data_IF_081330972026
#
_entry.id   IF_081330972026
#
_cell.length_a   1.000
_cell.length_b   1.000
_cell.length_c   1.000
_cell.angle_alpha   90.00
_cell.angle_beta   90.00
_cell.angle_gamma   90.00
#
_symmetry.space_group_name_H-M   'P 1'
#
loop_
_entity.id
_entity.type
_entity.pdbx_description
1 polymer ?
#
# COMPACT_ATOMS: atom_id res chain seq x y z
N UNK A 1 -33.53 7.75 43.18
CA UNK A 1 -32.25 6.94 42.45
C UNK A 1 -32.43 7.44 40.92
N UNK A 2 -31.97 8.55 40.41
CA UNK A 2 -31.86 9.48 39.15
C UNK A 2 -30.88 8.48 38.16
N UNK A 3 -31.16 7.67 37.11
CA UNK A 3 -31.15 7.60 36.24
C UNK A 3 -30.42 8.61 35.12
N UNK A 4 -28.91 9.00 35.12
CA UNK A 4 -28.03 9.62 34.47
C UNK A 4 -27.65 9.34 32.99
N UNK A 5 -28.57 9.63 32.14
CA UNK A 5 -28.20 9.07 30.96
C UNK A 5 -26.82 9.93 30.58
N UNK A 6 -26.02 9.35 29.85
CA UNK A 6 -24.66 9.45 29.49
C UNK A 6 -24.74 9.43 28.16
N UNK A 7 -25.05 11.06 27.34
CA UNK A 7 -24.72 11.14 25.93
C UNK A 7 -23.72 10.48 25.18
N UNK A 8 -23.03 9.84 24.42
CA UNK A 8 -21.81 9.95 23.70
C UNK A 8 -22.11 10.72 22.65
N UNK A 9 -21.09 12.34 22.51
CA UNK A 9 -20.78 13.03 21.66
C UNK A 9 -19.69 12.60 20.39
N UNK A 10 -20.54 11.94 20.04
CA UNK A 10 -19.38 11.46 18.60
C UNK A 10 -19.45 13.21 17.91
N UNK A 11 -18.27 13.42 18.02
CA UNK A 11 -17.91 14.58 16.97
C UNK A 11 -17.18 13.96 16.00
N UNK A 12 -17.77 14.64 14.86
CA UNK A 12 -17.48 14.53 13.38
C UNK A 12 -16.53 15.37 13.36
N UNK A 13 -15.44 15.20 12.98
CA UNK A 13 -14.35 16.16 12.22
C UNK A 13 -14.33 16.38 11.20
N UNK A 14 -15.52 17.53 10.30
CA UNK A 14 -15.59 18.08 9.00
C UNK A 14 -14.64 18.71 8.92
N UNK A 15 -13.21 17.92 8.05
CA UNK A 15 -12.47 18.32 7.14
C UNK A 15 -12.62 19.23 5.81
N UNK A 16 -13.06 20.58 6.22
CA UNK A 16 -12.99 21.44 5.00
C UNK A 16 -11.78 21.82 4.64
N UNK A 17 -11.41 21.30 3.90
CA UNK A 17 -10.03 22.09 2.94
C UNK A 17 -10.43 22.80 2.18
N UNK A 18 -10.48 24.46 1.93
CA UNK A 18 -10.43 24.98 1.35
C UNK A 18 -9.06 25.09 0.39
N UNK A 19 -9.21 24.69 -0.86
CA UNK A 19 -7.85 24.68 -1.49
C UNK A 19 -6.65 25.66 -1.41
N UNK A 20 -5.81 25.24 -0.88
CA UNK A 20 -4.42 26.22 -1.03
C UNK A 20 -3.61 24.94 -1.42
N UNK A 21 -3.16 25.37 -2.82
CA UNK A 21 -2.81 24.51 -3.61
C UNK A 21 -0.91 24.06 -2.32
N UNK A 22 -1.51 22.74 -2.63
CA UNK A 22 -0.38 21.82 -2.34
C UNK A 22 0.62 21.62 -3.54
N UNK A 23 2.07 21.93 -3.47
CA UNK A 23 2.89 20.83 -4.24
C UNK A 23 3.06 19.40 -3.67
N UNK A 24 1.75 18.92 -4.29
CA UNK A 24 1.85 17.18 -3.61
C UNK A 24 3.32 16.79 -4.45
N UNK A 25 4.00 15.95 -3.77
CA UNK A 25 4.80 15.58 -4.17
C UNK A 25 4.71 13.94 -4.17
N UNK A 26 4.64 12.65 -4.59
CA UNK A 26 3.90 11.52 -4.78
C UNK A 26 5.33 10.96 -3.77
N UNK A 27 4.75 10.88 -2.50
CA UNK A 27 5.52 10.40 -0.88
C UNK A 27 5.01 8.69 -0.81
N UNK A 28 6.09 8.28 -0.30
CA UNK A 28 6.18 6.78 0.41
C UNK A 28 5.18 6.93 1.89
N UNK A 29 4.18 6.89 2.27
CA UNK A 29 3.92 6.38 3.25
C UNK A 29 4.36 4.79 4.21
N UNK A 30 5.08 5.30 4.95
CA UNK A 30 5.73 3.93 5.59
C UNK A 30 5.58 3.54 6.95
N UNK A 31 5.06 1.85 6.79
CA UNK A 31 4.86 1.16 7.92
C UNK A 31 5.74 -0.09 8.22
N UNK A 32 6.49 0.75 9.59
CA UNK A 32 6.77 -0.14 10.11
C UNK A 32 6.11 -1.38 10.68
N UNK A 33 6.73 -2.27 10.53
CA UNK A 33 6.61 -4.25 10.70
C UNK A 33 7.75 -4.56 11.48
N UNK A 34 7.33 -5.06 12.84
CA UNK A 34 8.40 -6.03 13.83
C UNK A 34 7.59 -7.72 13.84
N UNK A 35 8.43 -8.63 13.19
CA UNK A 35 8.35 -9.63 13.57
C UNK A 35 8.38 -10.14 15.05
N UNK A 36 8.17 -10.53 15.80
CA UNK A 36 8.56 -10.42 17.15
C UNK A 36 8.29 -12.15 17.75
N UNK A 37 7.60 -12.78 16.96
CA UNK A 37 7.73 -14.28 17.32
C UNK A 37 6.85 -14.79 18.23
N UNK A 38 6.54 -13.45 19.57
CA UNK A 38 5.53 -13.73 20.77
C UNK A 38 4.41 -14.88 20.95
N UNK A 39 3.57 -15.04 19.63
CA UNK A 39 2.47 -15.92 19.48
C UNK A 39 3.14 -16.70 19.45
N UNK A 40 4.32 -17.64 18.70
CA UNK A 40 4.82 -18.94 19.03
C UNK A 40 5.16 -19.67 20.20
N UNK A 41 4.11 -19.16 21.21
CA UNK A 41 4.70 -20.19 22.51
C UNK A 41 4.37 -21.59 22.59
N UNK A 42 5.32 -22.26 23.55
CA UNK A 42 4.76 -23.54 23.43
C UNK A 42 3.67 -24.27 23.30
N UNK A 43 2.97 -23.26 23.88
CA UNK A 43 0.96 -24.35 23.18
C UNK A 43 0.81 -23.96 21.91
N UNK A 44 1.14 -23.37 21.03
CA UNK A 44 0.95 -22.66 20.03
C UNK A 44 2.12 -23.61 18.74
N UNK A 45 3.24 -23.71 19.01
CA UNK A 45 4.16 -23.70 18.05
C UNK A 45 5.21 -24.36 18.99
N UNK A 46 4.72 -26.04 19.29
CA UNK A 46 6.70 -26.61 20.01
C UNK A 46 7.42 -26.32 19.54
N UNK A 47 8.57 -26.64 19.77
CA UNK A 47 10.17 -26.53 19.25
C UNK A 47 10.01 -27.17 17.98
N UNK A 48 10.17 -26.37 16.99
CA UNK A 48 10.09 -27.03 15.74
C UNK A 48 10.66 -26.00 14.50
N UNK A 49 10.26 -26.35 13.03
CA UNK A 49 10.66 -25.66 11.80
C UNK A 49 9.44 -24.44 11.95
N UNK A 50 10.01 -23.23 11.60
CA UNK A 50 9.27 -21.93 11.58
C UNK A 50 8.21 -22.62 10.54
N UNK A 51 7.37 -21.79 10.21
CA UNK A 51 6.05 -22.37 8.74
C UNK A 51 6.71 -21.14 8.01
N UNK A 52 6.95 -21.88 6.41
CA UNK A 52 6.93 -21.09 5.65
C UNK A 52 6.78 -19.62 5.34
N UNK A 53 5.61 -19.57 5.58
CA UNK A 53 4.29 -17.99 5.29
C UNK A 53 4.60 -17.62 6.76
N UNK A 54 5.07 -17.74 7.52
CA UNK A 54 5.02 -16.65 8.89
C UNK A 54 5.20 -15.32 8.40
N UNK A 55 4.02 -14.92 9.59
CA UNK A 55 4.08 -13.26 8.89
C UNK A 55 3.45 -13.08 7.67
N UNK A 56 3.43 -13.44 6.93
CA UNK A 56 3.21 -12.90 5.46
C UNK A 56 4.70 -13.51 4.73
N UNK A 57 6.05 -13.70 5.47
CA UNK A 57 7.13 -13.93 4.69
C UNK A 57 7.44 -14.66 4.14
N UNK A 58 8.18 -15.43 3.19
CA UNK A 58 9.02 -16.48 2.63
C UNK A 58 10.18 -16.74 3.57
N UNK A 59 9.85 -17.67 4.15
CA UNK A 59 11.31 -18.39 5.35
C UNK A 59 12.12 -19.30 4.49
N UNK A 60 13.58 -19.42 4.72
CA UNK A 60 14.09 -20.99 4.52
C UNK A 60 13.92 -21.90 5.19
N UNK A 61 13.88 -23.46 4.62
CA UNK A 61 13.01 -24.24 5.32
C UNK A 61 13.77 -24.79 7.03
N UNK A 62 15.00 -24.05 6.90
CA UNK A 62 16.34 -24.51 7.94
C UNK A 62 15.76 -23.80 9.04
N UNK A 63 15.06 -22.98 9.19
CA UNK A 63 14.77 -21.62 10.22
C UNK A 63 13.76 -22.61 11.20
N UNK A 64 14.33 -22.31 12.49
CA UNK A 64 13.69 -23.14 13.82
C UNK A 64 13.35 -22.40 14.71
N UNK A 65 12.22 -22.64 15.22
CA UNK A 65 11.82 -21.74 16.71
C UNK A 65 12.15 -22.31 18.06
N UNK A 66 12.97 -21.77 19.03
CA UNK A 66 13.25 -22.13 20.43
C UNK A 66 11.90 -21.43 20.86
N UNK A 67 11.49 -21.73 21.72
CA UNK A 67 10.01 -21.07 22.58
C UNK A 67 10.42 -21.68 24.20
N UNK A 68 11.34 -22.14 24.65
CA UNK A 68 12.42 -22.02 25.58
C UNK A 68 13.40 -21.42 26.44
N UNK A 69 13.97 -20.78 27.75
CA UNK A 69 15.09 -20.03 27.91
C UNK A 69 16.37 -21.20 27.46
N UNK A 70 16.94 -20.57 26.50
CA UNK A 70 18.42 -20.65 26.19
C UNK A 70 19.45 -20.28 26.69
N UNK A 71 20.18 -20.68 27.54
CA UNK A 71 21.63 -20.03 27.74
C UNK A 71 22.63 -19.66 26.51
N UNK A 72 23.09 -18.48 26.54
CA UNK A 72 23.31 -17.85 25.29
C UNK A 72 22.23 -16.67 23.92
N UNK A 73 21.03 -17.85 24.04
CA UNK A 73 20.06 -17.30 23.10
C UNK A 73 18.78 -17.09 23.64
N UNK A 74 18.80 -15.87 24.09
CA UNK A 74 18.08 -15.15 24.69
C UNK A 74 16.77 -14.18 23.57
N UNK A 75 15.63 -14.55 24.00
CA UNK A 75 14.95 -13.25 23.09
C UNK A 75 15.13 -12.09 23.42
N UNK A 76 14.73 -11.46 22.51
CA UNK A 76 14.66 -9.65 22.72
C UNK A 76 13.24 -9.40 23.76
N UNK A 77 12.23 -10.02 22.77
CA UNK A 77 11.15 -9.90 23.37
C UNK A 77 10.05 -11.17 23.70
N UNK A 78 9.67 -11.35 24.63
CA UNK A 78 9.09 -12.63 25.31
C UNK A 78 10.06 -13.76 25.35
N UNK A 79 9.15 -14.98 25.04
CA UNK A 79 10.15 -15.72 25.07
C UNK A 79 10.50 -16.72 23.90
N UNK A 80 9.98 -16.29 22.81
CA UNK A 80 10.35 -16.99 21.81
C UNK A 80 11.26 -16.36 20.76
N UNK A 81 12.09 -17.16 19.96
CA UNK A 81 12.97 -16.40 18.54
C UNK A 81 13.01 -17.59 18.17
N UNK A 82 13.53 -17.44 16.61
CA UNK A 82 14.15 -17.97 15.74
C UNK A 82 15.96 -18.29 15.72
N UNK A 83 16.10 -19.28 15.13
CA UNK A 83 17.49 -19.69 14.94
C UNK A 83 17.51 -20.89 14.01
N UNK A 84 18.71 -20.64 13.04
CA UNK A 84 18.78 -21.89 11.67
C UNK A 84 19.57 -22.82 12.05
N UNK A 85 18.67 -23.47 11.42
CA UNK A 85 19.69 -25.20 11.34
C UNK A 85 20.49 -25.18 10.14
N UNK A 86 21.40 -24.03 9.95
CA UNK A 86 22.40 -23.89 8.69
C UNK A 86 23.31 -22.54 9.44
N UNK A 87 24.02 -22.13 8.49
CA UNK A 87 24.86 -21.17 8.80
C UNK A 87 24.24 -19.82 8.34
N UNK A 88 23.19 -19.51 8.99
CA UNK A 88 22.07 -18.65 8.62
C UNK A 88 20.97 -18.79 7.58
N UNK A 89 19.99 -18.03 6.52
CA UNK A 89 19.20 -18.42 5.94
C UNK A 89 18.51 -17.16 5.32
N UNK A 90 17.86 -17.39 4.37
CA UNK A 90 16.61 -16.88 4.09
C UNK A 90 15.73 -16.25 4.62
N UNK A 91 15.26 -14.74 4.25
CA UNK A 91 13.69 -14.04 4.23
C UNK A 91 13.62 -13.45 2.98
N UNK A 92 12.19 -14.19 2.75
CA UNK A 92 11.79 -13.35 1.63
C UNK A 92 10.68 -12.92 1.34
N UNK A 93 10.38 -11.39 1.10
CA UNK A 93 9.56 -10.49 1.12
C UNK A 93 8.80 -10.60 -0.05
N UNK A 94 7.26 -10.20 0.07
CA UNK A 94 6.43 -10.51 -1.20
C UNK A 94 6.49 -9.07 -2.35
N UNK A 95 6.85 -8.27 -1.81
CA UNK A 95 7.48 -6.84 -2.69
C UNK A 95 8.64 -6.32 -2.05
N UNK A 96 9.35 -5.27 -2.61
CA UNK A 96 10.22 -4.65 -1.94
C UNK A 96 9.64 -3.53 -0.78
N UNK A 97 10.99 -3.84 0.44
CA UNK A 97 10.97 -2.98 1.88
C UNK A 97 12.45 -2.52 1.91
N UNK A 98 12.36 -1.38 2.90
CA UNK A 98 12.84 -1.12 3.65
C UNK A 98 13.87 -2.13 4.92
N UNK A 99 14.09 -3.16 4.71
CA UNK A 99 14.90 -4.03 5.67
C UNK A 99 15.58 -3.30 6.98
N UNK A 100 15.21 -3.06 8.07
CA UNK A 100 16.10 -2.22 9.06
C UNK A 100 17.16 -3.04 9.77
N UNK A 101 16.74 -4.72 9.90
CA UNK A 101 17.57 -5.51 10.83
C UNK A 101 16.63 -6.16 11.38
N UNK A 102 17.72 -6.84 12.63
CA UNK A 102 16.50 -7.82 13.80
C UNK A 102 17.66 -7.70 14.99
N UNK A 103 17.09 -8.29 15.99
CA UNK A 103 18.17 -8.65 17.17
C UNK A 103 18.86 -9.73 17.38
N UNK A 104 19.85 -9.50 17.72
CA UNK A 104 20.72 -11.23 17.60
C UNK A 104 20.96 -11.11 18.77
N UNK A 105 20.88 -13.06 19.44
CA UNK A 105 21.92 -12.87 20.48
C UNK A 105 22.75 -14.38 20.67
N UNK A 106 23.02 -14.80 20.71
CA UNK A 106 24.31 -16.20 20.30
C UNK A 106 25.32 -16.26 20.83
N UNK A 107 25.81 -17.04 21.06
CA UNK A 107 27.13 -17.71 21.62
C UNK A 107 28.23 -16.74 20.86
N UNK A 108 29.04 -16.27 21.95
CA UNK A 108 30.38 -15.17 21.00
C UNK A 108 30.95 -15.50 20.30
N UNK A 109 31.14 -16.98 19.47
CA UNK A 109 32.15 -17.48 18.21
C UNK A 109 31.42 -17.16 17.20
N UNK A 110 30.05 -16.79 17.06
CA UNK A 110 29.08 -15.99 15.92
C UNK A 110 29.32 -15.23 15.68
N UNK A 111 29.54 -14.94 14.33
CA UNK A 111 29.67 -13.24 13.51
C UNK A 111 28.52 -13.28 12.30
N UNK A 112 27.42 -12.50 12.73
CA UNK A 112 26.03 -12.48 11.99
C UNK A 112 26.46 -11.11 10.60
N UNK A 113 25.44 -11.23 9.67
CA UNK A 113 25.69 -9.95 9.11
C UNK A 113 24.26 -10.54 8.33
N UNK A 114 23.70 -9.16 7.77
CA UNK A 114 22.51 -9.29 6.67
C UNK A 114 23.33 -9.12 5.05
N UNK A 115 22.78 -9.78 4.28
CA UNK A 115 22.93 -9.26 2.96
C UNK A 115 21.49 -8.88 2.10
N UNK A 116 21.58 -7.70 1.83
CA UNK A 116 20.01 -7.69 0.72
C UNK A 116 20.42 -7.80 -0.73
N UNK A 117 19.15 -8.12 -1.42
CA UNK A 117 18.77 -8.66 -2.64
C UNK A 117 17.40 -8.24 -3.25
N UNK A 118 17.32 -7.49 -4.12
CA UNK A 118 16.38 -6.82 -4.95
C UNK A 118 16.02 -7.18 -6.04
N UNK A 119 15.16 -8.19 -6.39
CA UNK A 119 14.91 -8.96 -8.29
C UNK A 119 16.79 -9.88 -7.99
N UNK A 120 17.13 -10.20 -6.96
CA UNK A 120 18.08 -11.42 -7.23
C UNK A 120 19.22 -10.64 -7.28
N UNK A 121 19.57 -8.97 -7.70
CA UNK A 121 20.70 -8.56 -7.65
C UNK A 121 21.24 -7.83 -6.26
N UNK A 122 22.27 -8.07 -5.99
CA UNK A 122 23.24 -7.68 -4.57
C UNK A 122 22.63 -6.00 -4.06
N UNK A 123 21.92 -5.48 -3.05
CA UNK A 123 22.32 -4.11 -3.33
C UNK A 123 22.83 -3.91 -2.12
N UNK A 124 23.33 -4.18 -0.94
CA UNK A 124 24.27 -4.13 0.19
C UNK A 124 24.61 -5.09 1.32
N UNK A 125 24.65 -4.83 1.93
CA UNK A 125 25.41 -5.70 3.36
C UNK A 125 25.54 -4.98 4.51
N UNK A 126 25.08 -5.44 5.51
CA UNK A 126 25.27 -4.72 7.02
C UNK A 126 27.00 -4.89 7.36
N UNK A 127 27.00 -4.29 8.27
CA UNK A 127 28.37 -4.25 9.13
C UNK A 127 28.25 -6.29 9.77
N UNK A 128 29.61 -6.52 9.87
CA UNK A 128 29.63 -8.19 10.89
C UNK A 128 29.51 -7.95 12.02
N UNK A 129 28.52 -8.53 12.94
CA UNK A 129 28.50 -8.27 14.40
C UNK A 129 28.92 -9.52 15.14
N UNK A 130 29.56 -9.77 15.82
CA UNK A 130 29.91 -10.73 16.90
C UNK A 130 28.53 -11.02 17.59
N UNK A 131 27.86 -12.26 18.24
CA UNK A 131 26.69 -12.08 18.44
C UNK A 131 27.50 -12.26 20.31
N UNK A 132 26.21 -12.46 21.71
CA UNK A 132 26.48 -12.19 22.50
C UNK A 132 25.35 -12.70 23.19
N UNK A 133 25.18 -13.41 24.44
CA UNK A 133 23.84 -13.85 25.50
C UNK A 133 22.68 -12.69 25.39
N UNK A 134 23.44 -11.33 25.50
CA UNK A 134 22.91 -10.34 25.63
C UNK A 134 22.04 -9.99 24.49
N UNK A 135 21.00 -9.93 24.03
CA UNK A 135 20.29 -9.62 22.51
C UNK A 135 21.01 -7.77 22.22
N UNK A 136 21.14 -8.03 21.17
CA UNK A 136 21.73 -6.46 20.34
C UNK A 136 20.78 -6.80 19.10
N UNK A 137 20.57 -5.33 18.50
CA UNK A 137 19.69 -4.37 17.01
C UNK A 137 21.28 -4.91 16.32
N UNK A 138 21.68 -5.51 15.19
CA UNK A 138 22.36 -5.33 14.33
C UNK A 138 21.11 -4.95 12.89
N UNK A 139 21.39 -3.94 12.93
CA UNK A 139 21.14 -2.71 11.96
C UNK A 139 21.52 -3.21 10.26
N UNK A 140 20.66 -3.01 9.31
CA UNK A 140 20.83 -3.82 8.13
C UNK A 140 21.72 -2.79 6.84
N UNK A 141 21.09 -1.50 7.04
CA UNK A 141 21.46 -0.36 6.55
C UNK A 141 21.87 -0.38 5.17
N UNK A 142 21.28 -0.84 4.64
CA UNK A 142 21.61 -1.51 3.09
C UNK A 142 21.36 0.39 2.10
N UNK A 143 21.55 0.73 1.29
CA UNK A 143 21.33 1.38 0.60
C UNK A 143 20.40 1.88 -0.21
N UNK A 144 19.58 0.93 -0.20
CA UNK A 144 18.25 0.85 -1.23
C UNK A 144 17.13 -0.43 -0.59
N UNK A 145 15.97 -0.44 -1.30
CA UNK A 145 15.05 -1.50 -1.45
C UNK A 145 15.55 -2.68 -1.48
N UNK A 146 15.01 -3.82 -0.64
CA UNK A 146 15.20 -5.51 -0.67
C UNK A 146 13.52 -5.98 -0.54
N UNK A 147 13.46 -7.29 -1.78
CA UNK A 147 12.78 -8.26 -1.48
C UNK A 147 13.54 -9.68 -1.05
N UNK A 148 14.77 -9.67 -1.29
CA UNK A 148 15.22 -10.70 -0.17
C UNK A 148 16.70 -10.23 0.68
N UNK A 149 16.23 -11.20 1.91
CA UNK A 149 17.88 -10.65 3.14
C UNK A 149 18.47 -12.45 2.92
N UNK A 150 19.68 -12.43 2.77
CA UNK A 150 20.27 -13.86 3.38
C UNK A 150 20.61 -12.96 4.70
N UNK A 151 20.68 -14.20 5.93
CA UNK A 151 21.16 -14.21 7.11
C UNK A 151 22.34 -14.84 7.24
N UNK A 152 23.57 -14.27 7.12
CA UNK A 152 25.03 -15.22 7.19
C UNK A 152 25.23 -15.09 8.77
N UNK A 153 25.84 -16.42 9.03
CA UNK A 153 26.59 -16.60 9.95
C UNK A 153 27.72 -17.35 9.40
N UNK A 154 28.78 -16.90 10.23
CA UNK A 154 30.41 -17.83 10.08
C UNK A 154 30.03 -19.38 10.91
N UNK A 155 29.13 -19.52 11.64
CA UNK A 155 29.15 -20.59 12.70
C UNK A 155 27.69 -21.18 12.74
N UNK A 156 27.28 -22.48 12.35
CA UNK A 156 26.55 -23.53 12.13
C UNK A 156 25.74 -23.88 13.34
N UNK A 157 24.56 -22.98 13.34
CA UNK A 157 23.52 -23.07 14.19
C UNK A 157 23.91 -22.05 15.91
N UNK A 158 24.75 -20.93 15.59
CA UNK A 158 24.87 -20.27 16.84
C UNK A 158 24.82 -18.96 17.27
N UNK A 159 23.52 -18.61 16.74
CA UNK A 159 22.31 -17.33 17.06
C UNK A 159 21.38 -17.76 16.75
N UNK A 160 20.56 -16.87 17.13
CA UNK A 160 19.04 -16.79 17.05
C UNK A 160 18.75 -15.51 16.87
N UNK A 161 17.62 -15.02 15.86
CA UNK A 161 16.96 -13.88 15.90
C UNK A 161 15.73 -13.23 16.18
N UNK A 162 15.11 -12.32 16.56
CA UNK A 162 14.27 -11.59 17.20
C UNK A 162 13.89 -10.31 16.47
N UNK A 163 12.48 -10.26 16.79
CA UNK A 163 11.75 -8.65 16.74
C UNK A 163 12.30 -8.35 14.65
N UNK A 164 12.11 -9.39 14.21
CA UNK A 164 12.87 -8.57 12.68
C UNK A 164 11.73 -7.39 12.30
N UNK A 165 12.78 -6.61 11.96
CA UNK A 165 12.18 -4.94 11.29
C UNK A 165 12.53 -4.67 10.28
N UNK A 166 11.10 -4.22 9.75
CA UNK A 166 11.02 -4.06 8.10
C UNK A 166 10.16 -2.96 7.81
N UNK A 167 10.25 -1.67 7.20
CA UNK A 167 9.18 -1.25 6.87
C UNK A 167 8.90 -1.33 5.48
N UNK A 168 7.19 -1.72 5.12
CA UNK A 168 6.48 -1.63 4.13
C UNK A 168 6.60 0.20 3.31
N UNK A 169 6.70 0.46 1.99
CA UNK A 169 6.57 1.41 1.81
C UNK A 169 5.21 1.09 0.93
N UNK A 170 4.16 2.17 0.83
CA UNK A 170 3.28 2.57 -0.42
C UNK A 170 3.36 3.64 -0.36
N UNK A 171 3.23 3.94 -2.09
CA UNK A 171 3.60 5.56 -2.93
C UNK A 171 2.20 5.91 -2.87
N UNK A 172 2.23 7.41 -2.37
CA UNK A 172 0.36 7.91 -2.66
C UNK A 172 0.87 8.45 -3.90
N UNK A 173 0.03 8.77 -4.83
CA UNK A 173 -0.02 9.26 -5.72
C UNK A 173 -1.38 10.17 -5.86
N UNK A 174 -0.94 11.35 -6.39
CA UNK A 174 -2.47 12.30 -6.50
C UNK A 174 -3.44 11.12 -7.98
N UNK A 175 -4.62 11.54 -7.44
CA UNK A 175 -6.05 10.81 -8.06
C UNK A 175 -6.65 11.92 -8.84
N UNK A 176 -7.21 12.25 -9.79
CA UNK A 176 -8.32 13.12 -10.26
C UNK A 176 -9.18 12.09 -11.11
N UNK A 177 -10.51 12.41 -10.75
CA UNK A 177 -11.77 11.77 -11.48
C UNK A 177 -12.34 12.12 -11.77
N UNK A 178 -12.71 12.32 -13.18
CA UNK A 178 -13.62 13.15 -14.57
C UNK A 178 -11.80 14.66 -14.10
N UNK A 179 -11.17 13.96 -15.12
CA UNK A 179 -9.68 14.70 -15.35
C UNK A 179 -10.99 15.99 -16.49
N UNK A 180 -10.28 17.57 -15.78
CA UNK A 180 -10.94 18.68 -16.31
C UNK A 180 -12.60 19.04 -15.76
N UNK A 181 -12.78 18.20 -15.09
CA UNK A 181 -14.35 18.99 -14.05
C UNK A 181 -13.95 18.94 -12.65
N UNK A 182 -14.80 19.89 -12.22
CA UNK A 182 -15.27 20.09 -11.03
C UNK A 182 -16.00 20.91 -10.40
N UNK A 183 -17.21 20.10 -9.86
CA UNK A 183 -17.13 19.07 -8.88
C UNK A 183 -16.76 17.23 -9.62
N UNK A 184 -16.01 16.46 -9.29
CA UNK A 184 -16.26 15.40 -9.84
C UNK A 184 -17.99 14.62 -9.94
N UNK A 185 -18.76 14.80 -11.06
CA UNK A 185 -19.83 14.47 -10.85
C UNK A 185 -20.25 12.69 -10.94
N UNK A 186 -20.30 12.05 -10.29
CA UNK A 186 -20.96 10.52 -10.78
C UNK A 186 -22.27 10.37 -10.72
N UNK A 187 -23.10 10.25 -12.12
CA UNK A 187 -24.08 10.15 -12.11
C UNK A 187 -24.38 8.51 -11.97
N UNK A 188 -24.84 7.51 -10.92
CA UNK A 188 -25.59 6.87 -10.47
C UNK A 188 -26.29 6.06 -11.90
N UNK A 189 -27.13 7.04 -12.82
CA UNK A 189 -27.76 6.40 -13.74
C UNK A 189 -27.04 6.57 -15.43
N UNK A 190 -25.88 6.96 -14.76
CA UNK A 190 -25.10 7.45 -17.00
C UNK A 190 -24.90 5.92 -16.99
N UNK A 191 -24.92 5.89 -18.50
CA UNK A 191 -24.10 4.81 -19.40
C UNK A 191 -22.72 4.87 -19.91
N UNK A 192 -22.16 6.08 -19.78
CA UNK A 192 -20.85 6.45 -20.18
C UNK A 192 -19.62 5.69 -19.39
N UNK A 193 -18.44 5.21 -19.81
CA UNK A 193 -17.50 5.12 -18.38
C UNK A 193 -17.39 6.06 -17.60
N UNK A 194 -16.68 6.25 -16.63
CA UNK A 194 -15.93 7.38 -16.06
C UNK A 194 -14.58 7.23 -16.05
N UNK A 195 -13.55 8.55 -16.92
CA UNK A 195 -12.21 8.60 -16.82
C UNK A 195 -11.58 8.72 -15.43
N UNK A 196 -10.27 8.45 -15.10
CA UNK A 196 -10.15 8.48 -13.60
C UNK A 196 -7.96 8.52 -13.66
N UNK A 197 -7.53 9.50 -13.50
CA UNK A 197 -6.15 9.70 -13.70
C UNK A 197 -5.38 9.29 -12.77
N UNK A 198 -4.32 8.78 -12.76
CA UNK A 198 -3.66 8.92 -11.62
C UNK A 198 -2.38 9.89 -12.38
N UNK A 199 -2.21 11.26 -11.51
CA UNK A 199 -1.27 12.20 -12.10
C UNK A 199 0.19 11.93 -12.05
N UNK A 200 1.05 12.25 -13.32
CA UNK A 200 2.06 12.10 -13.36
C UNK A 200 2.57 13.18 -12.73
N UNK A 201 3.77 13.35 -12.54
CA UNK A 201 4.92 14.63 -12.08
C UNK A 201 6.22 14.14 -11.94
N UNK A 202 7.47 15.13 -11.84
CA UNK A 202 8.66 14.94 -11.62
C UNK A 202 9.08 14.12 -10.87
N UNK A 203 8.34 13.44 -9.75
CA UNK A 203 8.99 12.44 -8.67
C UNK A 203 8.03 11.07 -9.31
N UNK A 204 7.15 11.08 -10.22
CA UNK A 204 6.54 9.93 -10.60
C UNK A 204 6.47 9.97 -12.07
N UNK A 205 6.82 9.15 -12.53
CA UNK A 205 7.12 8.34 -14.09
C UNK A 205 6.04 7.27 -13.67
N UNK A 206 4.63 8.00 -14.15
CA UNK A 206 3.55 6.71 -14.12
C UNK A 206 3.75 5.35 -15.18
N UNK A 207 5.16 5.17 -15.91
CA UNK A 207 4.89 4.07 -16.82
C UNK A 207 5.60 3.10 -16.07
N UNK A 208 6.06 3.51 -14.41
CA UNK A 208 6.82 2.20 -13.94
C UNK A 208 5.40 1.62 -13.23
N UNK A 209 4.15 1.82 -13.07
CA UNK A 209 2.76 1.60 -12.71
C UNK A 209 2.54 0.21 -13.65
N UNK A 210 2.40 -0.99 -12.92
CA UNK A 210 1.48 -1.78 -13.46
C UNK A 210 0.02 -1.64 -13.57
N UNK A 211 -0.20 -1.24 -14.50
CA UNK A 211 -1.66 -0.79 -14.99
C UNK A 211 -2.39 -1.95 -15.32
N UNK A 212 -2.19 -3.00 -15.11
CA UNK A 212 -3.05 -4.31 -15.14
C UNK A 212 -3.58 -4.39 -13.26
N UNK A 213 -2.97 -3.97 -12.38
CA UNK A 213 -3.22 -4.08 -11.27
C UNK A 213 -3.77 -3.24 -10.56
N UNK A 214 -4.18 -2.00 -11.70
CA UNK A 214 -4.70 -0.93 -11.06
C UNK A 214 -6.34 -1.64 -10.64
N UNK A 215 -7.10 -0.84 -9.70
CA UNK A 215 -8.24 -1.03 -9.32
C UNK A 215 -9.19 0.36 -8.61
N UNK A 216 -10.09 0.75 -8.38
CA UNK A 216 -10.73 1.92 -7.88
C UNK A 216 -12.13 1.02 -7.00
N UNK A 217 -11.49 0.65 -5.35
CA UNK A 217 -11.85 0.12 -4.89
C UNK A 217 -12.62 -1.19 -5.08
N UNK A 218 -11.21 -1.84 -5.67
CA UNK A 218 -11.31 -3.25 -6.13
C UNK A 218 -12.35 -3.44 -7.84
N UNK A 219 -13.01 -2.48 -8.19
CA UNK A 219 -13.15 -2.76 -9.71
C UNK A 219 -12.05 -2.58 -10.60
N UNK A 220 -11.99 -3.14 -11.32
CA UNK A 220 -10.92 -3.21 -12.12
C UNK A 220 -11.26 -2.02 -13.44
N UNK A 221 -10.39 -1.66 -14.48
CA UNK A 221 -10.85 -0.56 -15.19
C UNK A 221 -10.75 -1.23 -16.98
N UNK A 222 -11.67 -0.79 -17.97
CA UNK A 222 -12.31 -1.35 -19.07
C UNK A 222 -10.90 -1.16 -19.62
N UNK A 223 -10.04 0.16 -19.60
CA UNK A 223 -9.19 0.24 -20.53
C UNK A 223 -8.19 1.03 -19.59
N UNK A 224 -7.17 1.84 -20.46
CA UNK A 224 -5.99 2.82 -19.89
C UNK A 224 -5.45 3.18 -21.07
N UNK A 225 -4.70 4.52 -20.85
CA UNK A 225 -4.04 5.11 -21.47
C UNK A 225 -3.03 6.07 -20.89
N UNK A 226 -1.74 6.22 -21.49
CA UNK A 226 -1.26 7.82 -20.93
C UNK A 226 -1.09 8.99 -22.08
N UNK A 227 -1.51 9.58 -21.23
CA UNK A 227 -1.93 11.01 -22.07
C UNK A 227 -1.70 12.10 -20.77
N UNK A 228 -1.55 13.44 -21.28
CA UNK A 228 -0.95 14.34 -20.27
C UNK A 228 -2.20 15.05 -20.21
N UNK A 229 -3.42 15.29 -19.32
CA UNK A 229 -4.68 15.88 -19.43
C UNK A 229 -4.99 16.37 -17.71
N UNK A 230 -4.00 16.19 -16.98
CA UNK A 230 -4.50 16.84 -15.56
C UNK A 230 -3.16 17.26 -14.95
N UNK A 231 -3.04 18.44 -13.89
CA UNK A 231 -1.89 18.42 -12.97
C UNK A 231 -1.99 18.13 -11.52
N UNK A 232 -0.94 17.81 -10.76
CA UNK A 232 -1.17 17.87 -9.48
C UNK A 232 -1.79 18.66 -8.36
N UNK A 233 -2.40 19.70 -9.33
CA UNK A 233 -3.16 20.94 -8.43
C UNK A 233 -4.36 21.25 -8.75
N UNK A 234 -4.74 19.70 -9.38
CA UNK A 234 -5.97 19.89 -9.81
C UNK A 234 -7.00 21.06 -11.15
N UNK A 235 -5.44 21.44 -11.65
CA UNK A 235 -6.17 22.28 -12.65
C UNK A 235 -6.41 21.80 -13.43
N UNK A 236 -7.62 21.47 -14.57
CA UNK A 236 -7.33 21.39 -15.68
C UNK A 236 -6.68 21.80 -16.80
N UNK A 237 -6.05 20.78 -17.57
CA UNK A 237 -5.01 20.65 -18.69
C UNK A 237 -3.06 20.03 -18.34
N UNK A 238 -3.04 19.75 -19.86
CA UNK A 238 -1.90 19.58 -19.45
C UNK A 238 -0.52 20.10 -19.16
N UNK A 239 0.29 19.49 -18.07
CA UNK A 239 1.56 20.25 -17.66
C UNK A 239 2.89 19.78 -17.47
N UNK A 240 3.00 19.01 -18.94
CA UNK A 240 3.92 18.64 -19.24
C UNK A 240 4.74 17.25 -18.74
N UNK A 241 3.95 16.53 -17.68
CA UNK A 241 3.61 15.45 -17.14
C UNK A 241 2.64 14.35 -17.56
N UNK A 242 3.07 12.99 -18.22
CA UNK A 242 1.97 12.21 -18.67
C UNK A 242 1.46 11.26 -17.67
N UNK A 243 -0.16 11.22 -17.71
CA UNK A 243 -0.95 10.92 -16.82
C UNK A 243 -1.06 9.45 -16.80
N UNK A 244 -1.50 8.67 -16.12
CA UNK A 244 -1.78 6.88 -16.62
C UNK A 244 -3.92 6.89 -16.24
N UNK A 245 -4.14 7.29 -17.09
CA UNK A 245 -5.54 7.76 -17.68
C UNK A 245 -6.51 6.13 -17.63
N UNK A 246 -7.15 5.78 -16.28
CA UNK A 246 -8.25 4.60 -16.48
C UNK A 246 -9.66 5.04 -17.36
N UNK A 247 -10.49 4.26 -17.83
CA UNK A 247 -11.68 4.07 -18.06
C UNK A 247 -12.50 3.05 -17.13
N UNK A 248 -13.13 3.54 -16.06
CA UNK A 248 -13.69 2.75 -15.08
C UNK A 248 -15.24 2.90 -15.62
N UNK A 249 -16.54 1.82 -15.69
CA UNK A 249 -17.81 1.23 -15.69
C UNK A 249 -18.21 2.10 -14.52
N UNK A 250 -18.84 2.58 -15.49
CA UNK A 250 -20.07 3.64 -14.36
C UNK A 250 -20.75 3.07 -13.38
N UNK A 251 -21.85 2.02 -14.35
CA UNK A 251 -22.36 0.97 -13.09
C UNK A 251 -21.73 0.26 -12.19
N UNK A 252 -20.09 -0.44 -12.84
CA UNK A 252 -18.88 -0.75 -11.39
C UNK A 252 -19.56 -0.01 -9.90
N UNK A 253 -18.80 1.99 -10.60
CA UNK A 253 -18.89 2.23 -9.47
C UNK A 253 -19.80 3.05 -9.26
N UNK A 254 -20.68 2.98 -9.67
CA UNK A 254 -22.45 2.91 -8.90
C UNK A 254 -22.71 2.16 -7.94
N UNK A 255 -22.31 0.44 -8.15
CA UNK A 255 -22.51 -0.26 -7.42
C UNK A 255 -21.37 -0.56 -5.79
N UNK A 256 -20.83 0.57 -6.38
CA UNK A 256 -20.03 0.00 -4.90
C UNK A 256 -20.83 0.81 -3.64
N UNK A 257 -20.52 -0.11 -2.98
CA UNK A 257 -21.49 0.25 -1.66
C UNK A 257 -21.50 1.66 -1.21
N UNK A 258 -20.58 2.11 -0.83
CA UNK A 258 -20.57 3.69 -0.30
C UNK A 258 -21.19 4.77 -1.50
N UNK A 259 -20.82 4.62 -2.75
CA UNK A 259 -21.72 4.98 -3.93
C UNK A 259 -22.97 4.85 -4.34
N UNK A 260 -22.99 3.93 -4.17
CA UNK A 260 -24.94 3.33 -4.03
C UNK A 260 -25.60 3.56 -3.02
N UNK A 261 -25.19 3.56 -1.92
CA UNK A 261 -25.57 4.13 -0.48
C UNK A 261 -25.68 5.56 -0.57
N UNK A 262 -25.15 6.46 -0.90
CA UNK A 262 -24.66 7.82 -0.56
C UNK A 262 -26.00 8.82 -1.04
N UNK A 263 -26.34 10.08 0.34
CA UNK A 263 -27.62 10.56 -0.66
C UNK A 263 -27.29 11.41 -1.82
N UNK A 264 -27.95 11.92 -2.73
CA UNK A 264 -27.77 13.04 -3.44
C UNK A 264 -27.41 14.14 -2.75
N UNK A 265 -26.23 14.43 -3.81
CA UNK A 265 -25.38 15.83 -3.62
C UNK A 265 -24.49 15.33 -2.70
N UNK A 266 -24.22 14.33 -1.90
CA UNK A 266 -22.97 13.55 -0.93
C UNK A 266 -21.85 14.07 -1.72
N UNK A 267 -20.97 13.84 -0.82
CA UNK A 267 -19.32 13.65 -1.75
C UNK A 267 -18.97 12.22 -0.87
N UNK A 268 -18.16 11.83 -1.78
CA UNK A 268 -17.81 10.03 -1.35
C UNK A 268 -16.17 10.29 -1.96
N UNK A 269 -15.76 10.14 -1.09
CA UNK A 269 -13.92 9.54 -1.53
C UNK A 269 -13.74 8.70 -1.91
N UNK A 270 -13.55 8.27 -3.05
CA UNK A 270 -13.06 6.70 -3.85
C UNK A 270 -11.52 6.54 -3.57
N UNK A 271 -11.09 5.27 -3.84
CA UNK A 271 -9.35 4.93 -3.59
C UNK A 271 -9.14 3.86 -4.68
N UNK A 272 -8.13 4.45 -5.60
CA UNK A 272 -7.72 3.70 -6.43
C UNK A 272 -6.38 3.27 -5.50
N UNK A 273 -6.20 1.79 -5.84
CA UNK A 273 -4.83 0.83 -5.87
C UNK A 273 -4.15 0.34 -6.96
N UNK A 274 -3.25 0.14 -6.55
CA UNK A 274 -1.97 -0.88 -7.15
C UNK A 274 -1.27 -0.71 -7.11
N UNK A 275 -0.21 -1.44 -7.77
CA UNK A 275 1.05 -1.89 -7.49
C UNK A 275 2.13 -0.82 -8.76
N UNK A 276 3.95 -0.76 -8.02
CA UNK A 276 4.16 -0.37 -9.13
C UNK A 276 4.96 -1.78 -10.20
N UNK A 277 5.69 -1.60 -10.91
CA UNK A 277 6.68 -3.39 -11.72
C UNK A 277 7.18 -3.63 -10.43
N UNK A 278 7.65 -2.85 -9.48
CA UNK A 278 9.09 -2.89 -8.33
C UNK A 278 7.97 -4.00 -7.37
N UNK A 279 6.60 -4.19 -7.32
CA UNK A 279 5.85 -4.64 -6.40
C UNK A 279 5.11 -3.73 -5.32
N UNK A 280 6.00 -2.07 -5.15
CA UNK A 280 5.74 -1.42 -4.06
C UNK A 280 4.05 -0.93 -4.63
N UNK A 281 3.31 -1.19 -3.33
CA UNK A 281 1.83 -0.83 -3.75
C UNK A 281 2.13 0.72 -3.65
N UNK A 282 0.94 1.06 -4.61
CA UNK A 282 0.40 2.69 -4.88
C UNK A 282 -0.86 2.41 -4.21
N UNK A 283 -1.41 4.03 -3.75
CA UNK A 283 -2.63 4.21 -3.01
C UNK A 283 -3.20 5.72 -3.29
N UNK A 284 -4.02 6.01 -4.12
CA UNK A 284 -4.52 7.71 -4.55
C UNK A 284 -6.04 8.04 -3.86
N UNK A 285 -6.15 9.03 -3.55
CA UNK A 285 -8.08 9.28 -3.41
C UNK A 285 -8.49 10.67 -3.38
N UNK A 286 -9.36 10.29 -4.83
CA UNK A 286 -10.13 11.86 -4.79
C UNK A 286 -11.89 11.56 -4.59
N UNK A 287 -12.27 13.30 -4.34
CA UNK A 287 -13.57 12.98 -4.22
C UNK A 287 -14.58 13.17 -5.03
N UNK A 288 -15.93 12.26 -5.30
CA UNK A 288 -17.01 12.35 -6.05
C UNK A 288 -18.19 12.82 -5.73
N UNK A 289 -18.77 13.70 -6.03
CA UNK A 289 -20.11 14.52 -6.33
C UNK A 289 -21.39 13.78 -6.64
N UNK A 290 -22.19 12.95 -5.63
CA UNK A 290 -23.33 11.87 -6.10
C UNK A 290 -24.32 12.67 -7.05
N UNK A 291 -24.93 12.44 -8.08
CA UNK A 291 -26.00 12.62 -8.94
C UNK A 291 -26.87 11.45 -9.33
N UNK A 292 -28.19 11.73 -9.65
CA UNK A 292 -28.70 10.79 -10.59
C UNK A 292 -29.76 11.43 -11.08
N UNK A 293 -29.13 12.40 -12.08
CA UNK A 293 -30.03 12.97 -13.00
C UNK A 293 -30.12 12.59 -14.20
N UNK A 294 -31.26 11.56 -14.38
CA UNK A 294 -31.31 11.53 -15.52
C UNK A 294 -31.16 12.80 -16.64
N UNK A 295 -30.31 11.80 -18.07
CA UNK A 295 -30.14 13.09 -18.98
C UNK A 295 -31.31 13.18 -19.77
N UNK A 296 -31.87 14.20 -19.91
CA UNK A 296 -33.49 14.17 -20.69
C UNK A 296 -32.58 14.87 -21.69
N UNK A 297 -31.89 14.63 -22.73
CA UNK A 297 -32.07 15.74 -23.52
C UNK A 297 -33.54 15.77 -23.90
N UNK A 298 -33.99 17.26 -23.84
CA UNK A 298 -35.15 17.59 -24.80
C UNK A 298 -34.78 18.27 -26.07
N UNK A 299 -35.15 17.29 -26.66
CA UNK A 299 -35.40 17.55 -28.24
C UNK A 299 -36.49 19.00 -28.17
N UNK A 300 -36.00 19.79 -28.34
CA UNK A 300 -36.98 20.77 -28.58
C UNK A 300 -37.08 20.81 -30.29
N UNK A 301 -38.53 20.31 -30.61
CA UNK A 301 -39.08 19.98 -31.69
C UNK A 301 -39.56 21.64 -31.90
N UNK A 302 -38.59 22.08 -32.57
CA UNK A 302 -39.25 23.36 -33.39
C UNK A 302 -40.39 23.16 -34.46
N UNK A 303 -41.82 23.47 -34.16
CA UNK A 303 -42.75 23.30 -35.09
C UNK A 303 -42.89 24.65 -35.77
N UNK A 304 -42.63 24.68 -36.93
CA UNK A 304 -42.11 25.31 -37.57
C UNK A 304 -43.51 25.63 -38.96
N UNK A 305 -44.54 26.19 -38.14
CA UNK A 305 -45.73 26.23 -38.56
C UNK A 305 -46.11 26.78 -40.21
N UNK A 306 -45.52 25.70 -40.97
CA UNK A 306 -45.97 27.17 -42.21
C UNK A 306 -47.04 27.21 -42.08
N UNK A 307 -47.38 28.35 -42.32
CA UNK A 307 -49.08 29.55 -43.55
C UNK A 307 -48.67 29.31 -44.41
N UNK A 308 -49.82 28.26 -45.52
CA UNK A 308 -49.97 28.38 -47.02
C UNK A 308 -51.31 29.47 -47.23
N UNK A 309 -50.83 30.10 -47.95
CA UNK A 309 -51.23 31.37 -48.66
C UNK A 309 -52.29 31.01 -49.48
N UNK A 310 -53.63 30.85 -50.11
CA UNK A 310 -53.85 30.37 -51.17
C UNK A 310 -53.94 31.53 -51.70
N UNK A 311 -53.89 31.34 -53.14
CA UNK A 311 -54.04 32.32 -54.22
C UNK A 311 -54.46 31.53 -55.83
#
# INVERSE_FOLDING_TARGET
MKKVAIGLVVTLLLVSCIGIGSVSAAGYLDKEIIVNFDDLNATKAPDGKLSLGYAGLSWDPDWMIWNSPQAYYAAHSGDTRIHSHNFGGWINFSHDVEFKGAWISGEPMAQVSFEGYNDGVYVGNSSMMRALATPRFLSANFPGLVDAVLVNDTMYNFFCMDDVTFVEKTLVVDLDIRPGEYPNKINRNAGNNVPVAIVGEASLDVTTIDATSVTLEGLSPVSWEITDVCSPSGASGADGYPDLVFQFENRGIAAIPKVQSAAKGATVALTITGTLTSGIPIEGTDDVLISDSSSTTLLKKTTTTRISTKR
#
